data_IF_653556910484
#
_entry.id   IF_653556910484
#
_cell.length_a   1.000
_cell.length_b   1.000
_cell.length_c   1.000
_cell.angle_alpha   90.00
_cell.angle_beta   90.00
_cell.angle_gamma   90.00
#
_symmetry.space_group_name_H-M   'P 1'
#
loop_
_entity.id
_entity.type
_entity.pdbx_description
1 polymer ?
#
# COMPACT_ATOMS: atom_id res chain seq x y z
N UNK A 1 -6.37 -24.09 -51.60
CA UNK A 1 -6.21 -22.72 -51.10
C UNK A 1 -6.13 -23.19 -49.45
N UNK A 2 -4.94 -22.86 -49.01
CA UNK A 2 -4.42 -23.25 -47.67
C UNK A 2 -3.06 -22.58 -47.31
N UNK A 3 -2.72 -21.36 -47.62
CA UNK A 3 -1.10 -20.64 -47.06
C UNK A 3 -1.29 -19.25 -46.90
N UNK A 4 -2.16 -18.90 -45.68
CA UNK A 4 -2.12 -17.40 -45.73
C UNK A 4 -2.58 -17.80 -44.09
N UNK A 5 -2.62 -18.42 -43.08
CA UNK A 5 -2.60 -18.32 -41.70
C UNK A 5 -0.93 -17.94 -40.26
N UNK A 6 -0.18 -18.04 -41.38
CA UNK A 6 0.78 -18.03 -39.99
C UNK A 6 1.86 -17.03 -40.06
N UNK A 7 1.34 -16.15 -40.64
CA UNK A 7 1.92 -14.96 -40.68
C UNK A 7 1.54 -13.40 -40.28
N UNK A 8 0.25 -13.87 -39.17
CA UNK A 8 -0.24 -12.61 -38.70
C UNK A 8 -0.08 -12.71 -37.36
N UNK A 9 0.29 -13.88 -36.52
CA UNK A 9 0.89 -14.04 -34.98
C UNK A 9 2.10 -13.87 -34.87
N UNK A 10 3.10 -13.62 -35.67
CA UNK A 10 4.64 -13.11 -35.58
C UNK A 10 4.75 -11.67 -35.22
N UNK A 11 3.94 -10.96 -35.56
CA UNK A 11 3.89 -9.15 -35.65
C UNK A 11 3.33 -8.41 -34.37
N UNK A 12 2.12 -9.34 -33.63
CA UNK A 12 2.44 -8.16 -32.46
C UNK A 12 2.69 -8.77 -31.05
N UNK A 13 3.85 -9.53 -31.10
CA UNK A 13 4.59 -9.67 -30.16
C UNK A 13 6.30 -8.99 -30.28
N UNK A 14 6.76 -7.91 -31.37
CA UNK A 14 7.78 -7.40 -31.44
C UNK A 14 7.63 -6.25 -30.07
N UNK A 15 6.66 -5.51 -30.38
CA UNK A 15 6.74 -4.48 -29.05
C UNK A 15 6.91 -5.05 -27.84
N UNK A 16 6.19 -5.94 -27.64
CA UNK A 16 6.34 -6.24 -26.10
C UNK A 16 7.80 -7.47 -25.77
N UNK A 17 8.16 -7.89 -26.96
CA UNK A 17 9.69 -8.44 -26.75
C UNK A 17 10.93 -6.92 -26.43
N UNK A 18 10.47 -5.94 -27.37
CA UNK A 18 11.40 -4.83 -27.34
C UNK A 18 10.94 -4.54 -25.90
N UNK A 19 10.13 -4.06 -25.25
CA UNK A 19 10.10 -3.51 -23.79
C UNK A 19 10.39 -4.30 -22.63
N UNK A 20 10.32 -6.03 -23.09
CA UNK A 20 10.64 -7.18 -22.05
C UNK A 20 12.11 -7.05 -21.85
N UNK A 21 12.80 -7.12 -23.38
CA UNK A 21 14.56 -6.47 -23.87
C UNK A 21 15.34 -5.53 -23.37
N UNK A 22 14.42 -4.27 -23.18
CA UNK A 22 14.70 -2.79 -22.50
C UNK A 22 14.48 -3.11 -21.47
N UNK A 23 13.65 -4.09 -20.34
CA UNK A 23 13.42 -4.07 -19.77
C UNK A 23 14.90 -5.14 -18.95
N UNK A 24 15.48 -6.28 -19.35
CA UNK A 24 15.90 -7.19 -19.53
C UNK A 24 17.65 -6.22 -19.34
N UNK A 25 17.83 -5.56 -20.17
CA UNK A 25 19.04 -4.37 -20.10
C UNK A 25 19.05 -3.61 -18.72
N UNK A 26 18.41 -3.59 -18.15
CA UNK A 26 18.60 -2.59 -17.37
C UNK A 26 18.54 -3.61 -15.68
N UNK A 27 18.60 -4.83 -15.91
CA UNK A 27 18.73 -5.65 -14.57
C UNK A 27 20.05 -6.72 -15.01
N UNK A 28 21.11 -6.05 -15.49
CA UNK A 28 22.20 -6.56 -15.08
C UNK A 28 23.49 -6.38 -13.67
N UNK A 29 23.35 -7.52 -13.40
CA UNK A 29 24.11 -7.61 -11.85
C UNK A 29 22.92 -7.99 -10.56
N UNK A 30 23.05 -9.05 -10.08
CA UNK A 30 22.65 -9.44 -8.49
C UNK A 30 23.22 -7.85 -7.46
N UNK A 31 22.66 -6.35 -7.61
CA UNK A 31 22.95 -5.59 -6.68
C UNK A 31 21.34 -5.20 -6.47
N UNK A 32 21.08 -5.36 -4.90
CA UNK A 32 19.81 -4.62 -4.97
C UNK A 32 19.62 -3.26 -5.05
N UNK A 33 18.59 -3.01 -5.82
CA UNK A 33 18.50 -1.63 -5.64
C UNK A 33 18.38 -0.62 -4.71
N UNK A 34 19.67 0.26 -4.82
CA UNK A 34 20.03 1.46 -3.74
C UNK A 34 18.47 1.85 -2.97
N UNK A 35 17.64 2.41 -3.61
CA UNK A 35 16.51 3.29 -3.02
C UNK A 35 15.44 2.02 -2.09
N UNK A 36 15.12 1.10 -3.02
CA UNK A 36 14.42 -0.44 -2.43
C UNK A 36 15.40 -0.54 -1.31
N UNK A 37 16.98 -0.91 -1.09
CA UNK A 37 17.66 -1.36 -0.22
C UNK A 37 17.02 -0.45 1.20
N UNK A 38 17.08 1.15 1.07
CA UNK A 38 16.71 2.39 2.09
C UNK A 38 15.48 2.02 2.58
N UNK A 39 14.73 1.72 2.20
CA UNK A 39 13.00 1.34 2.66
C UNK A 39 13.47 -0.05 4.06
N UNK A 40 12.73 0.80 4.61
CA UNK A 40 12.70 -0.35 6.21
C UNK A 40 11.30 -1.51 4.97
N UNK A 41 11.47 -2.47 6.28
CA UNK A 41 10.92 -3.91 5.41
C UNK A 41 9.16 -3.11 5.51
N UNK A 42 8.31 -3.84 5.01
CA UNK A 42 6.60 -3.34 4.93
C UNK A 42 6.05 -3.02 6.48
N UNK A 43 6.29 -4.38 7.68
CA UNK A 43 6.00 -4.12 9.04
C UNK A 43 6.47 -2.75 9.92
N UNK A 44 7.80 -2.65 9.59
CA UNK A 44 8.24 -1.68 10.48
C UNK A 44 7.71 -0.18 9.56
N UNK A 45 7.43 0.02 8.24
CA UNK A 45 7.16 0.82 8.04
C UNK A 45 5.97 1.34 8.44
N UNK A 46 4.27 0.49 8.21
CA UNK A 46 3.01 0.49 8.81
C UNK A 46 3.30 1.25 10.31
N UNK A 47 4.07 0.51 11.15
CA UNK A 47 4.60 0.44 12.60
C UNK A 47 4.47 2.38 12.91
N UNK A 48 5.65 2.83 11.94
CA UNK A 48 6.12 3.61 12.40
C UNK A 48 5.10 4.53 11.70
N UNK A 49 4.39 4.56 10.74
CA UNK A 49 3.12 5.57 10.26
C UNK A 49 2.01 5.20 11.56
N UNK A 50 2.18 4.20 11.84
CA UNK A 50 0.99 3.67 13.12
C UNK A 50 1.10 4.71 14.06
N UNK A 51 2.37 5.00 14.57
CA UNK A 51 2.78 5.66 15.78
C UNK A 51 2.63 7.04 15.64
N UNK A 52 2.97 7.24 14.29
CA UNK A 52 3.33 8.68 13.62
C UNK A 52 1.70 8.94 13.73
N UNK A 53 0.46 8.67 13.39
CA UNK A 53 -0.92 8.91 13.54
C UNK A 53 -1.37 8.72 15.19
N UNK A 54 -1.10 7.95 15.72
CA UNK A 54 -1.04 7.89 17.28
C UNK A 54 -0.58 9.32 18.04
N UNK A 55 0.61 9.52 17.61
CA UNK A 55 0.75 11.08 18.44
C UNK A 55 0.52 12.52 17.25
N UNK A 56 -0.13 12.22 16.40
CA UNK A 56 -0.78 13.50 15.61
C UNK A 56 -2.09 13.92 16.36
N UNK A 57 -3.19 12.48 16.72
CA UNK A 57 -4.30 12.80 17.71
C UNK A 57 -5.35 13.50 17.06
N UNK A 58 -4.91 14.20 15.85
CA UNK A 58 -6.12 15.28 15.00
C UNK A 58 -7.32 14.27 14.76
N UNK A 59 -8.02 14.86 15.18
CA UNK A 59 -9.44 14.69 14.48
C UNK A 59 -10.59 15.98 13.64
N UNK A 60 -11.46 15.42 12.44
CA UNK A 60 -11.83 16.49 11.84
C UNK A 60 -13.12 15.57 11.67
N UNK A 61 -14.22 16.33 10.92
CA UNK A 61 -15.76 16.21 10.87
C UNK A 61 -15.89 15.77 9.25
N UNK A 62 -16.34 14.07 9.22
CA UNK A 62 -16.77 13.82 7.74
C UNK A 62 -18.11 13.85 8.20
N UNK A 63 -19.00 14.17 6.57
CA UNK A 63 -20.18 14.44 6.18
C UNK A 63 -20.65 13.77 5.31
N UNK A 64 -21.66 12.86 5.18
CA UNK A 64 -21.60 11.87 3.39
C UNK A 64 -23.44 12.04 3.81
N UNK A 65 -24.07 12.20 3.36
CA UNK A 65 -25.84 12.03 2.80
C UNK A 65 -26.62 12.53 4.31
N UNK A 66 -25.97 13.29 4.56
CA UNK A 66 -26.77 13.78 5.82
C UNK A 66 -26.18 13.74 7.13
N UNK A 67 -25.38 12.23 7.47
CA UNK A 67 -24.78 12.09 8.04
C UNK A 67 -23.41 12.40 8.50
N UNK A 68 -23.04 12.68 10.11
CA UNK A 68 -21.76 13.35 10.12
C UNK A 68 -21.00 12.20 11.39
N UNK A 69 -19.97 12.17 10.76
CA UNK A 69 -18.67 11.11 11.97
C UNK A 69 -17.64 11.51 12.24
N UNK A 70 -17.12 11.57 13.31
CA UNK A 70 -16.17 12.26 13.85
C UNK A 70 -14.69 11.40 13.29
N UNK A 71 -13.78 11.44 12.65
CA UNK A 71 -12.62 10.89 12.14
C UNK A 71 -11.52 11.51 12.56
N UNK A 72 -10.65 10.67 13.45
CA UNK A 72 -9.42 10.82 14.14
C UNK A 72 -8.36 9.73 13.16
N UNK A 73 -7.04 10.24 13.27
CA UNK A 73 -5.73 9.58 12.84
C UNK A 73 -5.57 8.58 13.76
N UNK A 74 -5.72 8.30 15.57
CA UNK A 74 -5.85 7.57 15.84
C UNK A 74 -6.53 6.28 14.85
N UNK A 75 -7.66 6.42 15.08
CA UNK A 75 -8.31 5.47 13.86
C UNK A 75 -7.43 4.76 12.64
N UNK A 76 -6.98 5.34 12.17
CA UNK A 76 -5.63 5.34 10.87
C UNK A 76 -4.43 4.25 11.39
N UNK A 77 -4.50 5.03 12.54
CA UNK A 77 -3.02 4.19 13.75
C UNK A 77 -3.05 2.67 13.72
N UNK A 78 -4.97 2.33 14.06
CA UNK A 78 -5.22 1.48 14.92
C UNK A 78 -4.86 0.52 13.80
N UNK A 79 -5.59 0.82 12.77
CA UNK A 79 -5.34 -0.36 11.55
C UNK A 79 -4.01 -0.68 10.97
N UNK A 80 -3.31 0.55 10.69
CA UNK A 80 -1.85 0.52 10.77
C UNK A 80 -1.13 -0.88 11.65
N UNK A 81 -1.21 -0.77 12.30
CA UNK A 81 -1.16 -1.20 13.59
C UNK A 81 -1.06 -2.75 13.23
N UNK A 82 -2.36 -3.42 13.66
CA UNK A 82 -2.94 -4.43 12.76
C UNK A 82 -2.55 -5.25 11.80
N UNK A 83 -2.39 -3.95 10.66
CA UNK A 83 -1.18 -4.40 9.19
C UNK A 83 -0.12 -4.83 9.93
N UNK A 84 0.86 -4.03 10.30
CA UNK A 84 2.43 -4.19 10.92
C UNK A 84 2.38 -5.55 11.70
N UNK A 85 1.68 -5.29 12.96
CA UNK A 85 1.37 -6.73 13.84
C UNK A 85 1.24 -8.04 13.61
N UNK A 86 0.64 -7.71 11.91
CA UNK A 86 -0.26 -9.35 11.53
C UNK A 86 1.40 -9.91 11.20
N UNK A 87 1.67 -11.16 11.68
CA UNK A 87 2.73 -11.93 11.24
C UNK A 87 2.18 -13.32 9.78
N UNK A 88 0.96 -13.69 10.52
CA UNK A 88 0.62 -14.74 9.58
C UNK A 88 -0.89 -15.06 9.79
N UNK A 89 -1.47 -15.40 8.47
CA UNK A 89 -2.83 -15.79 8.53
C UNK A 89 -3.09 -17.62 8.37
N UNK A 90 -3.26 -18.24 9.07
CA UNK A 90 -2.97 -20.27 8.88
C UNK A 90 -4.06 -20.10 8.25
N UNK A 91 -3.64 -21.13 7.23
CA UNK A 91 -4.86 -21.85 7.02
C UNK A 91 -4.27 -23.13 6.60
N UNK A 92 -5.06 -24.38 7.46
CA UNK A 92 -5.07 -25.90 7.96
C UNK A 92 -5.85 -25.90 6.53
N UNK A 93 -5.09 -27.08 5.72
CA UNK A 93 -6.01 -28.10 4.10
C UNK A 93 -6.12 -28.90 5.07
N UNK A 94 -5.97 -29.61 6.24
CA UNK A 94 -5.67 -30.80 6.28
C UNK A 94 -7.52 -30.85 6.92
N UNK A 95 -7.66 -29.49 7.67
CA UNK A 95 -9.47 -29.90 8.20
C UNK A 95 -10.41 -30.40 7.53
N UNK A 96 -10.69 -30.32 6.12
CA UNK A 96 -11.44 -30.78 6.02
C UNK A 96 -10.73 -32.13 4.05
N UNK A 97 -9.50 -32.29 4.52
CA UNK A 97 -8.80 -33.61 4.11
C UNK A 97 -9.58 -34.58 4.14
N UNK A 98 -9.51 -36.24 3.11
CA UNK A 98 -9.15 -37.01 3.74
C UNK A 98 -8.12 -37.61 4.58
N UNK A 99 -8.59 -37.48 5.90
CA UNK A 99 -7.09 -37.73 6.72
C UNK A 99 -7.10 -39.31 7.14
N UNK A 100 -7.96 -40.22 6.42
CA UNK A 100 -7.02 -41.70 6.31
C UNK A 100 -7.02 -41.76 4.75
N UNK A 101 -7.14 -41.06 3.79
CA UNK A 101 -6.52 -41.07 2.67
C UNK A 101 -4.64 -40.59 2.75
N UNK A 102 -4.53 -39.50 3.69
CA UNK A 102 -3.15 -38.67 3.90
C UNK A 102 -2.41 -39.93 4.65
N UNK A 103 -3.20 -40.59 6.00
CA UNK A 103 -2.39 -41.60 6.73
C UNK A 103 -1.22 -42.11 6.07
N UNK A 104 -2.31 -42.93 5.17
CA UNK A 104 -2.01 -44.01 4.20
C UNK A 104 -0.89 -43.74 3.17
N UNK A 105 -1.36 -42.42 2.43
CA UNK A 105 -0.27 -42.35 1.44
C UNK A 105 -0.01 -40.61 1.14
N UNK A 106 1.32 -40.83 1.32
CA UNK A 106 2.56 -39.60 1.69
C UNK A 106 2.47 -38.46 0.08
N UNK A 107 2.11 -38.92 -0.63
CA UNK A 107 1.83 -37.96 -1.54
C UNK A 107 0.63 -36.92 -1.30
N UNK A 108 -0.54 -37.32 -0.67
CA UNK A 108 -1.23 -36.67 -0.54
C UNK A 108 -1.52 -35.84 1.01
N UNK A 109 -0.47 -36.11 2.11
CA UNK A 109 -0.12 -36.00 3.12
C UNK A 109 0.67 -34.52 2.48
N UNK A 110 1.95 -34.44 1.65
CA UNK A 110 2.57 -34.02 0.95
C UNK A 110 2.03 -32.47 0.38
N UNK A 111 0.77 -32.79 -0.60
CA UNK A 111 0.02 -32.06 -0.95
C UNK A 111 -0.97 -31.01 -0.09
N UNK A 112 -1.20 -31.51 1.03
CA UNK A 112 -2.03 -30.87 2.25
C UNK A 112 -1.46 -29.87 2.97
N UNK A 113 0.28 -30.01 2.94
CA UNK A 113 1.05 -29.34 3.79
C UNK A 113 1.64 -28.31 2.84
N UNK A 114 1.75 -28.28 1.49
CA UNK A 114 2.05 -27.73 0.38
C UNK A 114 1.22 -26.43 0.30
N UNK A 115 -0.42 -26.73 -0.03
CA UNK A 115 -1.65 -26.41 -0.46
C UNK A 115 -1.73 -25.14 1.38
N UNK A 116 -0.89 -25.68 2.81
CA UNK A 116 -1.43 -25.04 3.61
C UNK A 116 -0.57 -23.68 3.33
N UNK A 117 0.86 -24.07 3.08
CA UNK A 117 1.93 -22.95 3.26
C UNK A 117 1.34 -22.10 1.67
N UNK A 118 0.74 -22.55 0.71
CA UNK A 118 0.27 -21.76 -0.31
C UNK A 118 -0.72 -20.57 0.45
N UNK A 119 -2.10 -21.35 0.67
CA UNK A 119 -3.12 -20.26 0.93
C UNK A 119 -2.66 -19.54 1.86
N UNK A 120 -1.92 -20.06 3.10
CA UNK A 120 -1.35 -19.21 4.01
C UNK A 120 -1.05 -17.95 3.75
N UNK A 121 -0.19 -18.27 2.81
CA UNK A 121 0.78 -17.04 2.18
C UNK A 121 0.02 -15.93 0.95
N UNK A 122 -1.15 -16.36 0.77
CA UNK A 122 -2.50 -15.62 0.09
C UNK A 122 -3.05 -15.13 1.25
N UNK A 123 -3.40 -15.45 2.10
CA UNK A 123 -4.08 -14.84 2.99
C UNK A 123 -3.33 -14.54 4.10
N UNK A 124 -2.26 -14.12 4.29
CA UNK A 124 -1.78 -13.17 5.07
C UNK A 124 -1.41 -12.15 4.02
N UNK A 125 -1.04 -12.01 3.18
CA UNK A 125 -1.01 -11.02 2.02
C UNK A 125 -2.39 -10.04 2.18
N UNK A 126 -3.39 -10.64 1.24
CA UNK A 126 -4.93 -10.38 1.64
C UNK A 126 -5.47 -10.01 2.64
N UNK A 127 -4.88 -10.46 3.80
CA UNK A 127 -5.53 -9.68 5.13
C UNK A 127 -4.41 -8.17 5.03
N UNK A 128 -3.58 -8.69 5.11
CA UNK A 128 -2.56 -7.18 5.49
C UNK A 128 -2.98 -5.76 4.80
N UNK A 129 -3.18 -6.45 3.20
CA UNK A 129 -3.85 -5.52 2.39
C UNK A 129 -5.16 -4.98 2.28
N UNK A 130 -5.88 -5.45 3.22
CA UNK A 130 -7.46 -5.17 3.81
C UNK A 130 -7.42 -4.18 4.74
N UNK A 131 -6.41 -4.30 5.98
CA UNK A 131 -6.29 -4.03 6.75
C UNK A 131 -5.54 -2.62 6.49
N UNK A 132 -4.84 -1.81 5.53
CA UNK A 132 -3.77 -0.91 4.98
C UNK A 132 -5.15 -0.18 4.43
N UNK A 133 -5.72 -0.80 3.20
CA UNK A 133 -6.68 -0.29 2.47
C UNK A 133 -8.18 0.32 3.21
N UNK A 134 -8.08 -0.62 4.44
CA UNK A 134 -9.16 0.62 5.31
C UNK A 134 -8.34 1.43 6.15
N UNK A 135 -7.43 1.59 6.29
CA UNK A 135 -6.36 2.98 7.06
C UNK A 135 -6.36 3.62 6.33
N UNK A 136 -6.07 3.53 4.73
CA UNK A 136 -6.24 4.47 3.40
C UNK A 136 -8.05 4.75 3.61
N UNK A 137 -8.79 4.45 3.48
CA UNK A 137 -10.49 4.90 3.20
C UNK A 137 -10.22 5.82 4.84
N UNK A 138 -9.86 5.59 5.88
CA UNK A 138 -9.78 6.48 7.31
C UNK A 138 -9.03 7.75 6.86
N UNK A 139 -7.56 7.78 6.25
CA UNK A 139 -7.33 8.54 6.18
C UNK A 139 -7.69 9.84 4.81
N UNK A 140 -8.57 9.07 3.86
CA UNK A 140 -9.43 10.07 2.95
C UNK A 140 -10.53 11.02 3.76
N UNK A 141 -11.34 10.01 4.71
CA UNK A 141 -12.14 10.76 5.69
C UNK A 141 -11.78 11.83 5.95
N UNK A 142 -10.68 11.73 6.61
CA UNK A 142 -9.86 12.75 6.99
C UNK A 142 -9.72 13.65 6.92
N UNK A 143 -9.05 13.61 5.57
CA UNK A 143 -8.64 15.01 4.83
C UNK A 143 -10.00 15.41 3.91
N UNK A 144 -11.02 15.04 3.76
CA UNK A 144 -12.33 15.28 2.89
C UNK A 144 -12.57 16.94 2.77
N UNK A 145 -12.46 17.02 4.57
CA UNK A 145 -12.86 18.92 4.13
C UNK A 145 -12.08 19.58 3.87
N UNK A 146 -10.92 19.05 3.21
CA UNK A 146 -9.70 19.95 2.79
C UNK A 146 -10.17 20.36 1.53
N UNK A 147 -10.72 19.11 0.67
CA UNK A 147 -11.02 19.49 -0.40
C UNK A 147 -12.73 20.39 -1.04
N UNK A 148 -13.46 20.51 -0.27
CA UNK A 148 -14.56 21.00 0.29
C UNK A 148 -13.83 22.49 0.60
N UNK A 149 -12.88 22.43 1.06
CA UNK A 149 -12.28 24.58 1.57
C UNK A 149 -11.40 24.63 0.19
N UNK A 150 -11.00 23.90 -0.94
CA UNK A 150 -10.07 23.83 -1.71
C UNK A 150 -10.54 25.74 -2.73
N UNK A 151 -9.48 26.36 -2.83
CA UNK A 151 -10.35 27.56 -3.56
C UNK A 151 -10.91 27.31 -4.87
N UNK A 152 -10.55 26.21 -5.89
CA UNK A 152 -11.10 26.45 -7.19
C UNK A 152 -12.46 25.22 -7.14
N UNK A 153 -12.71 24.51 -5.77
CA UNK A 153 -13.79 23.59 -5.50
C UNK A 153 -14.75 24.40 -5.06
N UNK A 154 -14.56 25.91 -3.86
CA UNK A 154 -15.68 25.97 -2.72
C UNK A 154 -16.49 26.51 -3.55
N UNK A 155 -16.07 26.94 -5.27
CA UNK A 155 -17.11 28.21 -6.20
C UNK A 155 -17.82 27.25 -6.61
N UNK A 156 -17.91 26.09 -7.43
CA UNK A 156 -18.41 24.98 -7.88
C UNK A 156 -19.79 24.45 -7.26
N UNK A 157 -20.67 24.56 -8.19
CA UNK A 157 -21.79 23.96 -7.87
C UNK A 157 -21.56 22.55 -7.33
N UNK A 158 -22.64 21.94 -6.24
CA UNK A 158 -22.65 20.71 -5.82
C UNK A 158 -22.58 19.99 -6.90
N UNK A 159 -23.07 19.86 -7.93
CA UNK A 159 -23.07 18.86 -9.01
C UNK A 159 -22.33 18.38 -9.95
N UNK A 160 -20.79 19.54 -9.59
CA UNK A 160 -19.63 19.37 -10.08
C UNK A 160 -18.60 18.94 -9.50
N UNK A 161 -18.58 19.18 -7.93
CA UNK A 161 -17.88 18.36 -6.81
C UNK A 161 -17.93 16.64 -7.22
N UNK A 162 -16.33 16.48 -6.68
CA UNK A 162 -16.46 15.29 -6.49
C UNK A 162 -17.23 14.59 -5.58
N UNK A 163 -17.63 13.18 -6.15
CA UNK A 163 -18.69 12.52 -4.70
C UNK A 163 -17.97 11.69 -3.14
N UNK A 164 -16.82 10.97 -3.91
CA UNK A 164 -16.22 10.33 -3.19
C UNK A 164 -14.87 10.46 -2.83
N UNK A 165 -15.02 10.66 -1.23
CA UNK A 165 -13.67 10.81 -0.37
C UNK A 165 -12.27 10.42 -1.10
N UNK A 166 -11.91 9.30 -1.69
CA UNK A 166 -11.03 8.83 -2.21
C UNK A 166 -10.69 9.90 -3.71
N UNK A 167 -11.52 10.35 -4.16
CA UNK A 167 -11.79 10.61 -5.47
C UNK A 167 -10.90 12.16 -4.88
N UNK A 168 -11.65 13.09 -3.93
CA UNK A 168 -11.13 14.00 -3.34
C UNK A 168 -9.70 14.21 -3.05
N UNK A 169 -9.44 12.94 -2.49
CA UNK A 169 -7.93 12.94 -1.71
C UNK A 169 -7.17 12.30 -2.78
N UNK A 170 -7.24 12.18 -3.62
CA UNK A 170 -6.60 12.07 -5.24
C UNK A 170 -6.55 13.37 -5.64
N UNK A 171 -7.60 14.08 -5.81
CA UNK A 171 -7.38 15.61 -6.14
C UNK A 171 -6.19 16.40 -5.25
N UNK A 172 -6.45 16.03 -3.97
CA UNK A 172 -5.80 17.09 -3.05
C UNK A 172 -4.47 16.47 -3.38
N UNK A 173 -4.34 15.07 -3.42
CA UNK A 173 -2.32 14.61 -4.05
C UNK A 173 -1.73 15.63 -4.90
N UNK A 174 -2.85 15.54 -6.31
CA UNK A 174 -2.33 16.49 -7.44
C UNK A 174 -1.99 17.46 -7.20
N UNK A 175 -2.25 18.35 -6.22
CA UNK A 175 -2.34 20.03 -5.36
C UNK A 175 -1.11 19.71 -5.00
N UNK A 176 -0.14 18.82 -4.58
CA UNK A 176 1.11 18.45 -3.76
C UNK A 176 2.36 18.77 -4.63
N UNK A 177 3.04 19.86 -3.94
CA UNK A 177 4.58 19.69 -4.69
C UNK A 177 5.39 18.58 -4.39
N UNK A 178 6.28 18.61 -5.01
CA UNK A 178 7.22 17.36 -4.96
C UNK A 178 7.89 16.92 -3.50
N UNK A 179 8.26 18.96 -2.83
CA UNK A 179 8.84 18.90 -1.63
C UNK A 179 7.78 18.57 -0.44
N UNK A 180 6.92 18.03 -0.72
CA UNK A 180 5.26 17.72 0.24
C UNK A 180 5.25 15.91 0.19
N UNK A 181 5.80 15.29 -0.71
CA UNK A 181 5.72 13.93 -1.10
C UNK A 181 6.80 13.41 -0.10
N UNK A 182 6.72 11.93 0.00
CA UNK A 182 7.35 11.62 0.80
C UNK A 182 9.12 11.40 -0.25
N UNK A 183 10.31 10.89 0.68
CA UNK A 183 11.35 10.70 0.02
C UNK A 183 11.51 9.09 -1.27
N UNK A 184 11.71 9.48 -2.10
CA UNK A 184 11.56 8.45 -3.09
C UNK A 184 10.30 7.90 -3.97
N UNK A 185 9.30 9.36 -3.34
CA UNK A 185 7.25 8.30 -3.91
C UNK A 185 7.17 7.87 -5.52
N UNK A 186 7.87 8.49 -6.16
CA UNK A 186 7.89 8.03 -7.22
C UNK A 186 8.17 6.98 -7.89
N UNK A 187 9.87 6.60 -7.06
CA UNK A 187 10.37 5.00 -7.25
C UNK A 187 9.28 4.22 -6.83
N UNK A 188 8.50 4.23 -5.72
CA UNK A 188 7.76 3.57 -5.04
C UNK A 188 6.55 3.39 -5.54
N UNK A 189 6.18 4.27 -6.57
CA UNK A 189 4.54 4.76 -7.44
C UNK A 189 4.98 3.52 -9.09
N UNK A 190 6.72 3.78 -9.82
CA UNK A 190 6.73 2.61 -10.26
C UNK A 190 6.97 1.21 -10.18
N UNK A 191 7.33 1.17 -9.23
CA UNK A 191 7.45 -0.58 -8.67
C UNK A 191 6.03 -1.09 -8.68
N UNK A 192 5.19 -0.30 -8.06
CA UNK A 192 3.92 -0.94 -7.85
C UNK A 192 2.92 -1.04 -9.71
N UNK A 193 3.08 0.35 -10.27
CA UNK A 193 2.79 0.14 -11.64
C UNK A 193 3.67 -0.75 -12.56
N UNK A 194 4.66 -1.25 -12.63
CA UNK A 194 5.28 -2.38 -13.13
C UNK A 194 4.81 -3.69 -12.33
N UNK A 195 4.14 -3.89 -11.25
CA UNK A 195 3.62 -5.15 -11.00
C UNK A 195 2.22 -5.17 -11.55
N UNK A 196 1.52 -4.37 -11.21
CA UNK A 196 0.21 -3.85 -11.81
C UNK A 196 -0.08 -3.95 -13.22
N UNK A 197 0.82 -3.58 -13.91
CA UNK A 197 0.60 -3.74 -15.67
C UNK A 197 1.06 -5.13 -15.86
N UNK A 198 1.89 -5.81 -15.58
CA UNK A 198 1.75 -7.65 -15.55
C UNK A 198 0.74 -8.30 -14.63
N UNK A 199 0.20 -7.53 -13.62
CA UNK A 199 -1.15 -8.19 -13.39
C UNK A 199 -2.25 -7.72 -14.48
N UNK A 200 -2.33 -6.89 -14.64
CA UNK A 200 -3.37 -6.64 -15.60
C UNK A 200 -3.02 -6.78 -16.93
N UNK A 201 -2.07 -7.40 -17.43
CA UNK A 201 -1.51 -7.93 -19.00
C UNK A 201 -2.65 -9.65 -19.00
N UNK A 202 -2.30 -10.17 -18.04
CA UNK A 202 -2.70 -11.39 -17.73
C UNK A 202 -4.26 -11.54 -17.50
N UNK A 203 -4.42 -10.82 -16.42
CA UNK A 203 -5.70 -11.05 -15.93
C UNK A 203 -7.34 -10.28 -16.71
N UNK A 204 -6.74 -9.18 -17.64
CA UNK A 204 -7.47 -7.98 -18.79
C UNK A 204 -8.00 -7.52 -17.41
N UNK A 205 -8.12 -7.27 -16.36
CA UNK A 205 -9.15 -6.91 -14.97
C UNK A 205 -9.85 -5.82 -15.73
N UNK A 206 -11.14 -5.48 -15.81
CA UNK A 206 -11.78 -3.99 -16.10
C UNK A 206 -11.13 -2.76 -15.05
N UNK A 207 -10.42 -1.53 -15.16
CA UNK A 207 -10.30 -0.71 -14.38
C UNK A 207 -11.19 0.51 -14.53
N UNK A 208 -11.62 1.40 -13.44
CA UNK A 208 -12.77 1.95 -12.74
C UNK A 208 -12.00 3.62 -12.45
N UNK A 209 -12.30 4.58 -12.69
CA UNK A 209 -11.86 5.84 -12.20
C UNK A 209 -10.45 6.33 -12.97
N UNK A 210 -10.30 5.52 -14.09
CA UNK A 210 -8.82 6.23 -15.00
C UNK A 210 -8.53 7.28 -15.88
N UNK A 211 -9.93 7.86 -16.35
CA UNK A 211 -10.46 8.48 -17.15
C UNK A 211 -9.68 9.86 -17.14
N UNK A 212 -8.26 10.20 -18.19
CA UNK A 212 -7.86 11.19 -18.02
C UNK A 212 -6.75 11.46 -16.65
N UNK A 213 -6.46 10.52 -16.31
CA UNK A 213 -5.42 10.41 -15.17
C UNK A 213 -4.13 9.77 -15.86
N UNK A 214 -3.22 10.40 -15.66
CA UNK A 214 -1.83 10.50 -16.38
C UNK A 214 -0.81 9.69 -15.24
N UNK A 215 0.01 9.13 -15.85
CA UNK A 215 1.32 8.43 -14.92
C UNK A 215 2.05 9.29 -14.12
N UNK A 216 2.23 10.75 -14.88
CA UNK A 216 2.80 11.83 -13.93
C UNK A 216 2.10 12.20 -13.36
N UNK A 217 0.85 11.90 -12.55
CA UNK A 217 0.11 12.73 -11.88
C UNK A 217 0.49 12.40 -10.63
N UNK A 218 0.73 12.68 -9.20
CA UNK A 218 0.81 12.64 -7.88
C UNK A 218 0.18 11.56 -7.57
N UNK A 219 -1.31 11.55 -8.33
CA UNK A 219 -2.11 10.41 -8.08
C UNK A 219 -2.68 9.26 -8.31
N UNK A 220 -1.64 9.30 -9.15
CA UNK A 220 -1.62 7.56 -10.29
C UNK A 220 -1.65 6.35 -9.74
N UNK A 221 -0.57 6.39 -8.57
CA UNK A 221 -0.82 5.49 -7.71
C UNK A 221 -1.63 5.06 -6.90
N UNK A 222 -2.87 5.77 -6.18
CA UNK A 222 -3.58 6.16 -5.67
C UNK A 222 -4.94 5.46 -6.28
N UNK A 223 -4.81 5.35 -7.46
CA UNK A 223 -5.90 5.41 -8.53
C UNK A 223 -5.93 3.36 -8.91
N UNK A 224 -4.10 3.31 -8.85
CA UNK A 224 -3.96 1.85 -8.91
C UNK A 224 -4.39 0.84 -7.95
N UNK A 225 -4.12 1.82 -6.53
CA UNK A 225 -3.99 1.22 -5.29
C UNK A 225 -5.71 0.54 -5.12
N UNK A 226 -6.57 2.40 -5.53
CA UNK A 226 -7.95 1.89 -5.35
C UNK A 226 -8.74 0.95 -6.46
N UNK A 227 -8.61 0.55 -7.99
CA UNK A 227 -8.90 -0.62 -8.85
C UNK A 227 -8.80 -1.58 -7.70
N UNK A 228 -7.17 -2.25 -7.33
CA UNK A 228 -7.28 -3.66 -6.66
C UNK A 228 -7.71 -3.19 -5.22
N UNK A 229 -8.28 -2.67 -4.84
CA UNK A 229 -8.82 -2.70 -3.50
C UNK A 229 -10.18 -3.19 -3.83
N UNK A 230 -10.74 -2.79 -5.03
CA UNK A 230 -11.91 -2.61 -5.86
C UNK A 230 -12.18 -4.28 -6.32
N UNK A 231 -11.00 -4.78 -7.13
CA UNK A 231 -10.94 -5.94 -7.57
C UNK A 231 -10.88 -7.09 -6.07
N UNK A 232 -10.07 -6.72 -5.38
CA UNK A 232 -10.13 -7.61 -3.90
C UNK A 232 -11.85 -7.95 -2.97
N UNK A 233 -12.45 -6.11 -3.25
CA UNK A 233 -13.77 -6.32 -2.13
C UNK A 233 -14.66 -7.05 -3.62
N UNK A 234 -14.68 -7.11 -4.87
CA UNK A 234 -15.11 -7.83 -5.61
C UNK A 234 -15.31 -9.40 -6.09
N UNK A 235 -14.27 -9.63 -5.43
CA UNK A 235 -13.88 -11.28 -5.77
C UNK A 235 -13.32 -11.58 -6.82
N UNK A 236 -12.64 -10.28 -7.57
CA UNK A 236 -11.89 -9.99 -9.35
C UNK A 236 -10.55 -10.74 -8.90
N UNK A 237 -9.93 -10.43 -8.03
CA UNK A 237 -8.42 -10.70 -7.56
C UNK A 237 -8.43 -11.79 -7.34
N UNK A 238 -7.52 -12.86 -8.26
CA UNK A 238 -7.34 -13.99 -8.72
C UNK A 238 -6.68 -14.72 -6.83
N UNK A 239 -7.34 -15.98 -7.13
CA UNK A 239 -6.74 -16.98 -6.05
C UNK A 239 -6.28 -17.71 -6.88
N UNK A 240 -4.61 -18.26 -7.26
CA UNK A 240 -4.05 -19.20 -8.19
C UNK A 240 -3.90 -20.68 -7.07
N UNK A 241 -4.21 -21.69 -7.67
CA UNK A 241 -3.74 -23.21 -7.30
C UNK A 241 -2.61 -22.99 -6.92
N UNK A 242 -2.71 -24.44 -6.41
CA UNK A 242 -0.94 -24.58 -5.89
C UNK A 242 -0.40 -25.28 -7.37
N UNK A 243 1.06 -24.32 -7.80
CA UNK A 243 1.26 -25.02 -9.06
C UNK A 243 2.18 -26.09 -8.91
N UNK A 244 2.52 -26.59 -7.43
CA UNK A 244 3.16 -27.94 -7.24
C UNK A 244 2.37 -28.98 -7.60
N UNK A 245 1.03 -28.87 -7.67
CA UNK A 245 0.32 -30.44 -8.14
C UNK A 245 -0.50 -29.85 -9.03
N UNK A 246 -0.78 -28.83 -9.31
CA UNK A 246 -1.93 -28.54 -10.17
C UNK A 246 -1.68 -27.86 -11.80
N UNK A 247 -0.25 -27.48 -11.94
CA UNK A 247 0.44 -26.66 -12.78
C UNK A 247 1.08 -26.04 -12.71
N UNK A 248 1.95 -25.36 -13.35
CA UNK A 248 1.97 -23.23 -13.34
C UNK A 248 1.21 -22.79 -14.47
N UNK A 249 0.80 -21.69 -13.36
CA UNK A 249 -0.09 -20.44 -14.44
C UNK A 249 1.26 -19.60 -14.69
N UNK A 250 0.73 -19.17 -15.79
CA UNK A 250 1.97 -18.14 -16.38
C UNK A 250 2.31 -16.69 -15.32
N UNK A 251 1.49 -16.80 -14.56
CA UNK A 251 1.86 -16.14 -13.15
C UNK A 251 2.44 -17.05 -11.74
N UNK A 252 3.51 -16.57 -11.15
CA UNK A 252 3.56 -17.17 -9.42
C UNK A 252 2.77 -16.31 -8.66
N UNK A 253 2.53 -16.81 -7.89
CA UNK A 253 1.96 -16.61 -6.34
C UNK A 253 2.69 -15.38 -5.88
N UNK A 254 4.16 -15.74 -6.03
CA UNK A 254 4.76 -14.94 -5.64
C UNK A 254 5.02 -13.09 -6.19
N UNK A 255 4.34 -13.20 -7.26
CA UNK A 255 4.27 -11.45 -8.02
C UNK A 255 3.42 -11.30 -7.71
N UNK A 256 1.85 -11.70 -7.38
CA UNK A 256 0.78 -11.03 -7.07
C UNK A 256 0.66 -10.76 -5.24
N UNK A 257 1.33 -11.63 -4.81
CA UNK A 257 1.96 -11.26 -3.30
C UNK A 257 2.51 -9.94 -3.39
N UNK A 258 3.96 -9.57 -4.34
CA UNK A 258 4.58 -8.53 -4.53
C UNK A 258 3.77 -7.17 -4.49
N UNK A 259 2.43 -7.43 -5.80
CA UNK A 259 1.50 -6.41 -6.21
C UNK A 259 0.76 -5.74 -4.38
N UNK A 260 0.22 -6.77 -4.08
CA UNK A 260 -0.33 -6.60 -2.76
C UNK A 260 0.50 -5.62 -1.92
N UNK A 261 2.03 -6.10 -1.45
CA UNK A 261 2.88 -5.23 -0.91
C UNK A 261 2.98 -3.89 -1.52
N UNK A 262 3.49 -4.18 -2.98
CA UNK A 262 3.74 -2.56 -3.30
C UNK A 262 2.29 -1.51 -3.31
N UNK A 263 1.73 -2.23 -3.13
CA UNK A 263 -0.01 -1.70 -2.99
C UNK A 263 -0.17 -1.34 -1.64
N UNK A 264 0.26 -2.12 -0.35
CA UNK A 264 0.47 -1.18 0.96
C UNK A 264 1.26 -0.61 0.71
N UNK A 265 2.40 -0.43 0.66
CA UNK A 265 3.54 0.30 0.74
C UNK A 265 3.06 1.77 -0.12
N UNK A 266 2.23 1.69 -1.46
CA UNK A 266 2.31 3.04 -1.95
C UNK A 266 0.79 3.79 -1.12
N UNK A 267 -0.15 2.70 -0.83
CA UNK A 267 -0.93 2.91 0.56
C UNK A 267 -0.57 3.64 1.37
N UNK A 268 0.30 3.60 2.25
CA UNK A 268 1.31 4.02 3.42
C UNK A 268 1.60 5.58 2.80
N UNK A 269 2.34 5.58 1.49
CA UNK A 269 2.92 6.53 1.20
C UNK A 269 2.09 7.35 1.32
N UNK A 270 0.99 7.07 0.51
CA UNK A 270 0.19 8.53 0.52
C UNK A 270 -0.61 8.77 1.45
N UNK A 271 -1.09 7.54 2.41
CA UNK A 271 -1.50 7.88 3.75
C UNK A 271 -0.03 9.56 4.44
N UNK A 272 1.34 9.09 4.35
CA UNK A 272 1.98 10.52 4.94
C UNK A 272 1.98 11.43 3.98
N UNK A 273 1.72 11.78 2.59
CA UNK A 273 1.60 12.45 1.96
C UNK A 273 0.64 13.46 2.26
N UNK A 274 -0.69 12.61 2.84
CA UNK A 274 -2.22 13.58 3.16
C UNK A 274 -1.90 14.21 4.48
N UNK A 275 -1.40 13.53 5.28
CA UNK A 275 -0.99 13.52 6.85
C UNK A 275 -0.08 14.95 7.12
N UNK A 276 1.22 14.50 6.48
CA UNK A 276 1.89 15.67 6.35
C UNK A 276 1.52 17.00 5.98
N UNK A 277 0.66 17.01 4.78
CA UNK A 277 0.25 18.28 4.52
C UNK A 277 -1.33 18.74 4.99
N UNK A 278 -2.14 18.06 5.85
CA UNK A 278 -3.17 18.07 5.95
C UNK A 278 -3.55 17.82 7.64
N UNK A 279 -2.29 18.29 8.58
CA UNK A 279 -2.92 17.80 10.15
C UNK A 279 -2.63 19.13 10.81
N UNK A 280 -3.01 19.36 12.32
CA UNK A 280 -3.10 20.35 13.27
C UNK A 280 -1.77 20.35 14.19
N UNK A 281 -0.33 19.08 13.46
CA UNK A 281 0.54 18.89 14.81
C UNK A 281 0.26 18.02 15.22
N UNK A 282 1.47 17.68 16.51
CA UNK A 282 1.06 16.81 17.08
C UNK A 282 -0.17 17.13 18.71
N UNK A 283 -0.90 16.34 19.01
CA UNK A 283 -1.77 16.64 20.15
C UNK A 283 -1.72 15.91 21.03
N UNK A 284 -1.55 14.25 21.29
CA UNK A 284 -1.28 13.13 22.38
C UNK A 284 -0.92 14.43 23.24
N UNK A 285 -1.09 13.44 24.56
CA UNK A 285 -0.34 14.07 25.57
C UNK A 285 0.82 13.48 25.96
N UNK A 286 1.00 12.44 25.98
CA UNK A 286 2.32 11.93 25.72
C UNK A 286 3.66 12.84 25.14
N UNK A 287 3.21 12.95 23.80
CA UNK A 287 3.85 14.14 23.28
C UNK A 287 4.11 15.57 24.07
N UNK A 288 3.16 16.02 24.47
CA UNK A 288 3.21 17.62 25.26
C UNK A 288 3.53 17.24 26.30
N UNK A 289 3.48 16.13 27.16
CA UNK A 289 4.12 15.50 28.20
C UNK A 289 6.00 15.60 28.26
N UNK A 290 6.35 15.21 27.06
CA UNK A 290 7.77 14.91 26.82
C UNK A 290 8.15 16.73 26.11
N UNK A 291 7.28 16.82 25.81
CA UNK A 291 7.58 18.48 25.22
C UNK A 291 7.75 19.26 25.56
N UNK A 292 6.91 19.34 27.26
CA UNK A 292 6.85 20.89 28.00
C UNK A 292 7.95 20.58 29.26
N UNK A 293 8.61 19.13 28.83
CA UNK A 293 9.67 19.15 30.43
C UNK A 293 10.94 19.77 29.76
N UNK A 294 11.57 20.50 31.12
CA UNK A 294 13.25 20.62 30.79
C UNK A 294 14.31 19.17 30.99
N UNK A 295 14.58 18.52 30.09
CA UNK A 295 14.87 17.38 30.51
C UNK A 295 16.65 17.59 30.11
N UNK A 296 16.98 16.86 31.91
CA UNK A 296 18.56 16.60 31.78
C UNK A 296 19.17 15.82 30.71
N UNK A 297 18.54 14.43 30.85
CA UNK A 297 18.93 14.03 29.54
C UNK A 297 18.42 13.88 28.08
N UNK A 298 19.65 13.36 27.57
CA UNK A 298 19.94 13.79 26.24
C UNK A 298 18.88 12.88 25.43
N UNK A 299 18.01 12.04 26.04
CA UNK A 299 16.90 11.02 25.09
C UNK A 299 15.80 11.48 25.18
N UNK A 300 15.18 12.51 25.75
CA UNK A 300 14.19 13.12 25.34
C UNK A 300 14.14 14.38 24.72
N UNK A 301 15.12 15.01 24.83
CA UNK A 301 15.65 15.77 23.77
C UNK A 301 16.25 14.97 22.30
N UNK A 302 16.30 14.03 22.11
CA UNK A 302 16.49 13.49 20.93
C UNK A 302 15.31 13.19 20.31
N UNK A 303 14.28 12.70 21.30
CA UNK A 303 12.58 12.72 20.72
C UNK A 303 12.48 13.81 20.12
N UNK A 304 12.10 14.84 20.96
CA UNK A 304 11.85 15.79 20.74
C UNK A 304 12.64 16.45 19.29
N UNK A 305 13.70 16.70 19.32
CA UNK A 305 14.35 17.16 17.78
C UNK A 305 13.72 16.30 16.78
N UNK A 306 14.06 15.03 16.97
CA UNK A 306 13.30 14.25 15.63
C UNK A 306 12.07 14.01 15.22
N UNK A 307 10.93 13.63 16.34
CA UNK A 307 9.70 13.80 15.92
C UNK A 307 8.83 14.72 15.87
N UNK A 308 9.17 15.47 14.65
CA UNK A 308 8.55 16.40 13.65
C UNK A 308 7.81 15.81 12.89
N UNK A 309 6.51 17.12 12.40
CA UNK A 309 5.75 16.40 11.67
C UNK A 309 6.38 15.91 10.11
N UNK A 310 7.65 16.82 9.85
CA UNK A 310 8.44 16.91 8.70
C UNK A 310 8.80 15.14 8.81
N UNK A 311 9.27 14.15 9.56
CA UNK A 311 8.86 12.60 9.97
C UNK A 311 8.17 12.49 9.02
N UNK A 312 7.26 12.45 8.52
CA UNK A 312 6.60 12.05 7.76
C UNK A 312 6.67 11.86 6.46
N UNK A 313 7.57 12.76 6.21
CA UNK A 313 8.12 12.21 4.49
C UNK A 313 9.58 10.92 4.62
N UNK A 314 9.43 10.78 5.32
CA UNK A 314 10.44 9.88 5.84
C UNK A 314 10.21 8.39 6.56
N UNK A 315 9.32 8.43 6.90
CA UNK A 315 9.13 7.25 8.10
C UNK A 315 8.85 5.85 7.30
N UNK A 316 9.26 5.46 5.76
CA UNK A 316 9.25 4.70 5.08
C UNK A 316 10.48 4.23 4.81
N UNK A 317 11.43 5.14 5.25
CA UNK A 317 12.92 4.88 4.91
C UNK A 317 13.93 4.60 6.10
N UNK A 318 14.88 4.01 6.11
CA UNK A 318 15.90 3.66 7.64
C UNK A 318 16.22 5.03 8.08
N UNK A 319 16.05 5.38 8.75
CA UNK A 319 16.86 7.16 9.54
C UNK A 319 17.11 6.04 10.76
N UNK A 320 18.05 7.33 11.47
CA UNK A 320 18.79 7.30 13.03
C UNK A 320 17.28 7.30 13.80
N UNK A 321 16.15 7.82 13.42
CA UNK A 321 14.88 7.97 14.61
C UNK A 321 14.26 6.91 14.27
N UNK A 322 13.36 6.02 15.04
CA UNK A 322 12.26 5.39 15.39
C UNK A 322 11.36 5.20 16.08
N UNK A 323 10.53 5.24 16.01
CA UNK A 323 9.24 5.28 17.03
C UNK A 323 9.41 3.50 17.60
N UNK A 324 9.93 2.49 17.03
CA UNK A 324 10.40 0.93 17.46
C UNK A 324 11.53 1.17 18.28
N UNK A 325 12.84 2.54 18.51
CA UNK A 325 13.62 2.48 19.80
C UNK A 325 13.43 4.48 19.32
N UNK A 326 12.34 5.21 20.22
CA UNK A 326 12.51 6.58 20.02
C UNK A 326 13.73 7.15 20.46
N UNK A 327 14.57 6.90 21.76
CA UNK A 327 15.44 7.40 22.29
C UNK A 327 16.91 6.96 21.66
N UNK A 328 16.98 5.98 20.80
CA UNK A 328 17.84 5.79 19.91
C UNK A 328 18.89 4.80 20.66
N UNK A 329 19.88 4.24 20.21
CA UNK A 329 20.98 3.43 20.67
C UNK A 329 21.79 4.25 20.91
N UNK A 330 22.11 5.08 22.12
CA UNK A 330 23.13 5.65 23.23
C UNK A 330 22.69 7.14 22.92
N UNK A 331 22.45 7.36 23.86
CA UNK A 331 24.05 8.19 25.06
C UNK A 331 24.36 7.61 26.29
#
# INVERSE_FOLDING_TARGET
>A
MQLLCLSFVVMRCQPLRRALALLGEQMKSGEKCPICSSFRELPHHLYELSEFCRFLNNHNEYKRRGESRIVETKVISDWLKLAAELEVVEINSWRFGDDTAAMYCRPVADEYESNSKHFTAYSTALTRFIFVSNALEEAYRFVDSHYLMFPSVVKLDERKKLRDASLRSAFLVDQLKETALPLNFKHAISNLRLTFEYYHSIFQTSLSGMKGVETTDNSYGLHLVRNLRNHVAHGIFPILDNPEYWGSSEISRTKLIALLFHACRVAALYIQALLHKYNDGFQHDDYDHIASMDWDDCYEQHFIKNCTVDLSLSLHSKCDFSFENPYGYKC
#
